data_IF_089656166424
#
_entry.id   IF_089656166424
#
_cell.length_a   1.000
_cell.length_b   1.000
_cell.length_c   1.000
_cell.angle_alpha   90.00
_cell.angle_beta   90.00
_cell.angle_gamma   90.00
#
_symmetry.space_group_name_H-M   'P 1'
#
loop_
_entity.id
_entity.type
_entity.pdbx_description
1 polymer ?
#
# COMPACT_ATOMS: atom_id res chain seq x y z
N UNK A 1 21.26 6.01 35.00
CA UNK A 1 22.00 5.72 33.59
C UNK A 1 21.35 4.64 32.38
N UNK A 2 20.39 3.77 33.12
CA UNK A 2 19.83 2.40 32.03
C UNK A 2 18.65 3.22 31.53
N UNK A 3 17.93 3.77 32.04
CA UNK A 3 16.88 4.49 31.11
C UNK A 3 16.74 5.25 29.68
N UNK A 4 17.58 5.73 29.37
CA UNK A 4 17.86 6.93 28.92
C UNK A 4 18.17 5.73 27.33
N UNK A 5 18.60 4.76 27.52
CA UNK A 5 19.33 3.58 26.66
C UNK A 5 18.01 3.16 26.55
N UNK A 6 17.33 2.40 27.16
CA UNK A 6 16.35 1.65 27.09
C UNK A 6 14.78 2.73 26.35
N UNK A 7 14.62 4.12 26.42
CA UNK A 7 13.83 4.74 25.51
C UNK A 7 14.30 5.07 24.23
N UNK A 8 15.40 4.81 23.84
CA UNK A 8 16.49 4.95 22.69
C UNK A 8 16.35 4.15 21.80
N UNK A 9 16.14 2.64 22.40
CA UNK A 9 15.84 1.27 22.05
C UNK A 9 14.31 1.48 21.31
N UNK A 10 13.75 1.82 22.48
CA UNK A 10 12.60 1.61 21.62
C UNK A 10 11.69 2.58 20.70
N UNK A 11 12.47 4.13 20.80
CA UNK A 11 12.15 4.87 19.37
C UNK A 11 12.69 4.13 18.48
N UNK A 12 14.05 3.28 18.36
CA UNK A 12 14.13 2.53 17.48
C UNK A 12 13.46 1.94 16.69
N UNK A 13 13.01 1.18 17.57
CA UNK A 13 11.85 -0.26 17.34
C UNK A 13 10.49 0.00 16.30
N UNK A 14 10.20 1.22 17.21
CA UNK A 14 8.73 2.41 16.78
C UNK A 14 8.94 3.31 15.73
N UNK A 15 10.16 3.43 14.96
CA UNK A 15 10.59 4.45 14.06
C UNK A 15 10.72 2.52 12.82
N UNK A 16 11.00 2.19 13.00
CA UNK A 16 11.55 0.97 11.98
C UNK A 16 9.78 0.57 11.74
N UNK A 17 9.14 0.37 13.02
CA UNK A 17 7.26 -0.23 12.94
C UNK A 17 7.22 1.09 11.74
N UNK A 18 6.49 2.04 12.08
CA UNK A 18 6.13 3.12 11.71
C UNK A 18 6.42 3.33 10.18
N UNK A 19 8.02 3.31 9.49
CA UNK A 19 8.50 3.23 8.67
C UNK A 19 8.09 2.05 7.50
N UNK A 20 7.74 0.78 8.51
CA UNK A 20 7.37 -0.64 7.50
C UNK A 20 5.72 0.10 7.43
N UNK A 21 4.88 0.26 8.10
CA UNK A 21 3.92 0.39 8.07
C UNK A 21 3.07 1.90 6.74
N UNK A 22 3.82 2.87 6.83
CA UNK A 22 4.07 3.77 5.79
C UNK A 22 4.26 3.15 4.64
N UNK A 23 5.37 2.76 4.32
CA UNK A 23 5.80 2.17 3.23
C UNK A 23 5.00 0.90 2.51
N UNK A 24 4.00 0.06 3.62
CA UNK A 24 3.05 -1.13 3.46
C UNK A 24 2.06 -0.07 3.07
N UNK A 25 1.60 0.80 3.53
CA UNK A 25 0.22 1.25 3.10
C UNK A 25 0.14 2.04 1.65
N UNK A 26 1.09 2.61 0.77
CA UNK A 26 1.10 3.24 -0.27
C UNK A 26 0.27 2.09 -1.09
N UNK A 27 -0.53 2.34 -2.33
CA UNK A 27 -1.38 1.93 -2.99
C UNK A 27 -0.37 1.08 -4.39
N UNK A 28 -1.04 -0.14 -4.39
CA UNK A 28 -0.23 -0.97 -5.35
C UNK A 28 -1.40 -1.29 -7.11
N UNK A 29 -0.35 -0.71 -7.74
CA UNK A 29 -1.23 -1.05 -9.11
C UNK A 29 -0.60 -1.26 -9.97
N UNK A 30 -0.45 -2.95 -10.82
CA UNK A 30 0.37 -3.44 -11.65
C UNK A 30 -0.81 -4.09 -12.43
N UNK A 31 -0.06 -4.32 -14.11
CA UNK A 31 -0.97 -4.84 -14.98
C UNK A 31 -0.46 -6.22 -14.85
N UNK A 32 -1.33 -7.02 -14.84
CA UNK A 32 -1.53 -8.72 -15.05
C UNK A 32 -2.03 -9.21 -16.54
N UNK A 33 -1.19 -10.30 -17.38
CA UNK A 33 -1.94 -10.10 -18.88
C UNK A 33 -1.95 -11.99 -18.57
N UNK A 34 -3.39 -12.48 -19.05
CA UNK A 34 -3.35 -13.62 -18.78
C UNK A 34 -2.82 -14.47 -19.95
N UNK A 35 -2.89 -15.99 -19.78
CA UNK A 35 -2.42 -16.39 -21.15
C UNK A 35 -2.95 -16.68 -21.96
N UNK A 36 -3.98 -16.04 -21.96
CA UNK A 36 -5.37 -15.90 -23.22
C UNK A 36 -5.18 -14.66 -23.78
N UNK A 37 -3.81 -13.61 -23.68
CA UNK A 37 -3.77 -12.45 -24.21
C UNK A 37 -4.69 -11.57 -23.44
N UNK A 38 -5.73 -11.60 -22.38
CA UNK A 38 -6.44 -10.33 -21.65
C UNK A 38 -5.27 -9.69 -20.97
N UNK A 39 -5.46 -8.51 -20.96
CA UNK A 39 -4.48 -7.69 -19.87
C UNK A 39 -5.77 -6.71 -19.05
N UNK A 40 -5.31 -6.37 -17.82
CA UNK A 40 -6.27 -5.87 -16.66
C UNK A 40 -4.95 -5.30 -16.01
N UNK A 41 -5.70 -4.61 -15.06
CA UNK A 41 -5.10 -3.97 -13.72
C UNK A 41 -5.43 -4.62 -12.84
N UNK A 42 -4.76 -4.96 -11.84
CA UNK A 42 -4.93 -5.05 -10.45
C UNK A 42 -4.48 -3.99 -9.87
N UNK A 43 -5.48 -3.08 -8.60
CA UNK A 43 -5.28 -2.44 -7.81
C UNK A 43 -5.35 -2.98 -6.14
N UNK A 44 -4.63 -2.47 -5.63
CA UNK A 44 -4.63 -3.13 -4.39
C UNK A 44 -4.12 -2.23 -3.31
N UNK A 45 -5.31 -1.68 -2.45
CA UNK A 45 -5.16 -1.11 -1.17
C UNK A 45 -4.17 -1.70 0.49
N UNK A 46 -3.61 -1.92 0.66
CA UNK A 46 -2.74 -2.61 1.65
C UNK A 46 -3.01 -2.16 3.24
N UNK A 47 -4.18 -0.47 3.21
CA UNK A 47 -4.64 -0.14 4.83
C UNK A 47 -5.66 -0.33 4.87
N UNK A 48 -6.60 -0.80 4.31
CA UNK A 48 -7.69 -1.53 3.77
C UNK A 48 -7.73 -3.01 3.52
N UNK A 49 -7.06 -3.50 3.05
CA UNK A 49 -6.86 -4.95 2.45
C UNK A 49 -7.89 -5.06 1.39
N UNK A 50 -8.43 -3.94 0.74
CA UNK A 50 -9.24 -3.95 -0.68
C UNK A 50 -8.02 -4.39 -2.00
N UNK A 51 -8.72 -4.77 -2.68
CA UNK A 51 -8.30 -5.12 -4.16
C UNK A 51 -9.32 -5.08 -5.16
N UNK A 52 -9.49 -4.18 -6.06
CA UNK A 52 -9.96 -3.82 -7.68
C UNK A 52 -9.60 -5.16 -8.41
N UNK A 53 -9.96 -5.27 -9.90
CA UNK A 53 -9.65 -6.08 -10.98
C UNK A 53 -10.29 -4.62 -11.69
N UNK A 54 -9.45 -4.05 -12.72
CA UNK A 54 -10.07 -2.42 -13.47
C UNK A 54 -9.57 -2.81 -14.94
N UNK A 55 -10.59 -2.68 -16.16
CA UNK A 55 -10.32 -3.20 -17.08
C UNK A 55 -9.22 -1.99 -18.37
N UNK A 56 -9.39 -0.72 -17.28
CA UNK A 56 -9.05 0.50 -18.26
C UNK A 56 -8.07 1.34 -16.89
N UNK A 57 -7.07 2.16 -17.64
CA UNK A 57 -6.49 3.38 -17.05
C UNK A 57 -7.44 4.36 -15.98
N UNK A 58 -8.51 4.23 -16.59
CA UNK A 58 -9.71 5.15 -16.12
C UNK A 58 -10.13 4.78 -15.44
N UNK A 59 -10.61 3.42 -15.32
CA UNK A 59 -11.11 2.70 -13.83
C UNK A 59 -10.12 2.82 -12.66
N UNK A 60 -8.44 2.59 -12.94
CA UNK A 60 -7.41 2.52 -11.95
C UNK A 60 -7.55 4.27 -11.22
N UNK A 61 -7.76 4.95 -11.86
CA UNK A 61 -7.48 6.50 -11.82
C UNK A 61 -8.84 6.97 -11.01
N UNK A 62 -9.79 6.15 -11.32
CA UNK A 62 -11.46 6.77 -10.20
C UNK A 62 -11.45 5.69 -9.25
N UNK A 63 -10.42 4.78 -9.07
CA UNK A 63 -10.14 3.90 -7.83
C UNK A 63 -9.29 4.35 -7.48
N UNK A 64 -8.53 5.06 -7.11
CA UNK A 64 -7.68 5.85 -6.48
C UNK A 64 -8.31 6.74 -6.18
N UNK A 65 -8.74 8.00 -6.70
CA UNK A 65 -9.64 9.28 -6.66
C UNK A 65 -10.62 8.64 -5.61
N UNK A 66 -11.44 7.87 -5.63
CA UNK A 66 -12.07 7.32 -4.69
C UNK A 66 -11.97 7.41 -2.94
N UNK A 67 -9.96 6.82 -3.26
CA UNK A 67 -9.83 6.37 -1.85
C UNK A 67 -9.00 7.46 -1.30
N UNK A 68 -8.53 8.82 -1.70
CA UNK A 68 -8.01 9.75 -1.63
C UNK A 68 -8.73 11.16 -1.06
N UNK A 69 -10.26 11.28 -2.17
CA UNK A 69 -11.14 12.24 -2.55
C UNK A 69 -12.00 11.80 -1.43
N UNK A 70 -12.43 11.27 -0.12
CA UNK A 70 -13.48 11.07 0.50
C UNK A 70 -13.51 12.17 1.70
#
# INVERSE_FOLDING_TARGET
>A
MKTSAVLLTLNRIWQGFVRFVVNASELRVWQVSDGHGHTYWRAYDPASGRSSYLGSEAEVRSWIEQRYYR
#
